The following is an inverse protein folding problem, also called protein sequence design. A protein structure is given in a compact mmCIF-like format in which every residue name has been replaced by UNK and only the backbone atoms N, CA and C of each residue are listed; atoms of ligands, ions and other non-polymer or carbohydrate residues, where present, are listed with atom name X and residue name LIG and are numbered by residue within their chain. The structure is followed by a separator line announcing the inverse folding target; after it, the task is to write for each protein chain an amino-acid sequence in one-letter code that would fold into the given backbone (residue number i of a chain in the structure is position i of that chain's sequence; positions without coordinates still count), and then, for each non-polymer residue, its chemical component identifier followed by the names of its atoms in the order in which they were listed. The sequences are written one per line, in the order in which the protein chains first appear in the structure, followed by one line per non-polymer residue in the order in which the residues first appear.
data_IF_900336921084
#
_entry.id   IF_900336921084
#
_cell.length_a   1.000
_cell.length_b   1.000
_cell.length_c   1.000
_cell.angle_alpha   90.00
_cell.angle_beta   90.00
_cell.angle_gamma   90.00
#
_symmetry.space_group_name_H-M   'P 1'
#
loop_
_entity.id
_entity.type
_entity.pdbx_description
1 polymer ?
#
# COMPACT_ATOMS: atom_id res chain seq x y z
N UNK A 1 -48.17 -49.74 34.31
CA UNK A 1 -48.17 -48.86 33.67
C UNK A 1 -47.68 -47.94 33.88
N UNK A 2 -46.56 -47.49 33.00
CA UNK A 2 -45.48 -46.74 33.22
C UNK A 2 -45.56 -45.59 31.96
N UNK A 3 -45.27 -44.14 32.64
CA UNK A 3 -45.42 -43.02 31.68
C UNK A 3 -43.50 -42.46 31.17
N UNK A 4 -43.71 -42.45 30.13
CA UNK A 4 -42.22 -42.40 29.81
C UNK A 4 -42.20 -40.95 29.45
N UNK A 5 -40.88 -41.12 30.45
CA UNK A 5 -39.87 -39.65 30.25
C UNK A 5 -39.79 -38.97 29.12
N UNK A 6 -39.82 -37.69 28.87
CA UNK A 6 -39.75 -36.95 27.86
C UNK A 6 -37.91 -36.55 27.74
N UNK A 7 -37.19 -36.97 26.77
CA UNK A 7 -36.20 -36.72 26.61
C UNK A 7 -35.01 -36.02 26.29
N UNK A 8 -34.08 -35.84 26.30
CA UNK A 8 -33.20 -34.41 26.38
C UNK A 8 -33.47 -33.71 24.81
N UNK A 9 -33.85 -32.56 25.07
CA UNK A 9 -33.71 -31.91 23.69
C UNK A 9 -32.10 -31.17 23.42
N UNK A 10 -31.99 -31.97 22.52
CA UNK A 10 -30.66 -31.26 21.86
C UNK A 10 -30.75 -30.18 21.29
N UNK A 11 -30.29 -29.24 21.74
CA UNK A 11 -30.50 -27.41 22.18
C UNK A 11 -28.73 -27.64 20.52
N UNK A 12 -29.29 -28.07 19.46
CA UNK A 12 -28.63 -27.61 17.95
C UNK A 12 -28.07 -26.00 18.23
N UNK A 13 -27.29 -25.52 18.79
CA UNK A 13 -26.46 -24.77 19.19
C UNK A 13 -25.52 -24.83 17.30
N UNK A 14 -26.13 -23.97 16.75
CA UNK A 14 -25.62 -23.93 14.84
C UNK A 14 -24.19 -23.44 15.49
N UNK A 15 -23.04 -24.31 15.31
CA UNK A 15 -21.21 -24.19 15.47
C UNK A 15 -21.08 -23.67 14.25
N UNK A 16 -21.80 -22.36 14.53
CA UNK A 16 -21.27 -21.16 13.61
C UNK A 16 -19.73 -21.26 13.53
N UNK A 17 -19.15 -22.04 12.61
CA UNK A 17 -17.55 -22.32 12.16
C UNK A 17 -17.15 -21.02 12.30
N UNK A 18 -16.01 -20.51 13.04
CA UNK A 18 -15.18 -18.80 12.82
C UNK A 18 -14.68 -18.92 11.12
N UNK A 19 -14.73 -17.80 10.65
CA UNK A 19 -13.97 -17.95 9.33
C UNK A 19 -12.94 -18.15 9.36
N UNK A 20 -12.09 -19.40 8.70
CA UNK A 20 -11.04 -19.69 8.58
C UNK A 20 -9.43 -19.11 8.66
N UNK A 21 -9.62 -17.76 8.13
CA UNK A 21 -9.16 -16.80 7.80
C UNK A 21 -9.44 -15.45 8.57
N UNK A 22 -8.62 -14.72 9.18
CA UNK A 22 -8.74 -12.64 10.13
C UNK A 22 -7.32 -12.51 10.48
N UNK A 23 -7.88 -11.02 10.17
CA UNK A 23 -6.82 -10.72 11.14
C UNK A 23 -6.84 -10.37 12.04
N UNK A 24 -5.78 -10.39 13.03
CA UNK A 24 -5.86 -10.31 14.35
C UNK A 24 -4.68 -8.69 14.43
N UNK A 25 -5.13 -7.61 15.05
CA UNK A 25 -4.47 -6.25 15.22
C UNK A 25 -4.11 -5.99 16.97
N UNK A 26 -2.66 -6.52 17.42
CA UNK A 26 -2.52 -6.51 18.71
C UNK A 26 -1.54 -4.99 19.07
N UNK A 27 -2.70 -4.36 19.90
CA UNK A 27 -2.33 -2.86 19.93
C UNK A 27 -1.45 -2.87 20.98
N UNK A 28 -0.22 -1.83 20.97
CA UNK A 28 0.83 -1.83 21.85
C UNK A 28 0.20 -1.59 23.13
N UNK A 29 1.03 -1.38 23.90
CA UNK A 29 0.90 -1.20 25.61
C UNK A 29 0.33 0.35 26.03
N UNK A 30 1.08 1.14 25.05
CA UNK A 30 0.75 3.00 25.14
C UNK A 30 -1.01 3.05 24.35
N UNK A 31 -0.85 2.26 23.39
CA UNK A 31 -2.22 3.05 22.53
C UNK A 31 -3.60 3.47 23.46
N UNK A 32 -3.24 2.55 24.82
CA UNK A 32 -4.59 3.01 25.37
C UNK A 32 -6.23 1.69 24.94
N UNK A 33 -6.00 0.93 24.04
CA UNK A 33 -6.71 0.09 23.36
C UNK A 33 -5.97 -0.97 24.32
N UNK A 34 -7.18 -1.83 24.85
CA UNK A 34 -6.82 -3.23 25.48
C UNK A 34 -7.04 -4.27 24.76
N UNK A 35 -8.13 -4.09 23.82
CA UNK A 35 -8.87 -4.96 23.26
C UNK A 35 -8.50 -5.55 22.12
N UNK A 36 -7.55 -6.42 21.09
CA UNK A 36 -7.69 -6.87 20.11
C UNK A 36 -8.32 -6.80 19.00
N UNK A 37 -8.40 -5.86 18.04
CA UNK A 37 -9.54 -5.68 16.89
C UNK A 37 -9.22 -7.01 16.19
N UNK A 38 -10.17 -7.50 15.87
CA UNK A 38 -10.31 -8.77 14.93
C UNK A 38 -11.07 -8.73 13.76
N UNK A 39 -10.55 -8.70 12.43
CA UNK A 39 -11.23 -8.04 10.78
C UNK A 39 -11.74 -9.45 10.02
N UNK A 40 -12.39 -10.25 9.98
CA UNK A 40 -13.09 -11.07 9.08
C UNK A 40 -12.89 -10.80 7.90
N UNK A 41 -12.44 -11.92 7.15
CA UNK A 41 -11.93 -12.03 5.80
C UNK A 41 -13.29 -12.68 5.25
N UNK A 42 -14.15 -11.71 4.79
CA UNK A 42 -15.70 -12.79 4.01
C UNK A 42 -15.16 -12.98 3.11
N UNK A 43 -14.76 -14.47 3.09
CA UNK A 43 -14.85 -15.30 1.64
C UNK A 43 -16.70 -15.68 1.04
N UNK A 44 -16.91 -14.51 0.31
CA UNK A 44 -18.05 -13.86 -0.19
C UNK A 44 -17.62 -13.94 -1.85
N UNK A 45 -17.44 -15.05 -3.05
CA UNK A 45 -17.80 -15.05 -4.24
C UNK A 45 -19.26 -14.66 -4.06
N UNK A 46 -19.91 -14.10 -5.00
CA UNK A 46 -20.66 -13.47 -5.54
C UNK A 46 -21.54 -12.04 -4.79
N UNK A 47 -20.91 -11.15 -5.25
CA UNK A 47 -21.99 -9.63 -5.79
C UNK A 47 -21.69 -8.97 -6.79
N UNK A 48 -22.15 -9.04 -7.86
CA UNK A 48 -22.07 -8.36 -9.20
C UNK A 48 -23.04 -7.43 -8.72
N UNK A 49 -22.46 -5.95 -8.26
CA UNK A 49 -22.19 -4.84 -8.55
C UNK A 49 -21.48 -3.87 -9.54
N UNK A 50 -21.70 -3.69 -10.44
CA UNK A 50 -20.79 -2.89 -11.08
C UNK A 50 -20.70 -1.64 -11.22
N UNK A 51 -19.27 -0.93 -10.22
CA UNK A 51 -18.74 0.26 -10.26
C UNK A 51 -17.91 -0.06 -11.74
N UNK A 52 -18.75 1.29 -12.55
CA UNK A 52 -17.80 1.67 -13.64
C UNK A 52 -16.23 2.58 -12.32
N UNK A 53 -16.11 1.80 -11.79
CA UNK A 53 -14.24 1.61 -11.24
C UNK A 53 -13.49 1.54 -12.73
N UNK A 54 -12.97 2.44 -13.13
CA UNK A 54 -12.11 2.53 -13.91
C UNK A 54 -11.00 0.98 -12.51
N UNK A 55 -11.26 -0.16 -12.93
CA UNK A 55 -10.55 -0.93 -12.32
C UNK A 55 -8.99 -0.91 -12.62
N UNK A 56 -8.05 0.14 -11.88
CA UNK A 56 -6.73 0.10 -11.96
C UNK A 56 -6.92 -1.53 -10.73
N UNK A 57 -6.19 -2.34 -12.07
CA UNK A 57 -6.03 -3.48 -11.55
C UNK A 57 -4.62 -3.49 -11.10
N UNK A 58 -4.25 -4.00 -9.65
CA UNK A 58 -3.30 -3.95 -8.87
C UNK A 58 -2.46 -4.78 -10.19
N UNK A 59 -1.43 -3.97 -10.76
CA UNK A 59 -0.52 -4.74 -11.37
C UNK A 59 0.38 -5.56 -10.29
N UNK A 60 0.01 -7.45 -10.37
CA UNK A 60 0.70 -7.87 -9.86
C UNK A 60 2.14 -8.08 -10.74
N UNK A 61 3.07 -7.21 -10.21
CA UNK A 61 4.02 -6.88 -10.61
C UNK A 61 5.14 -7.99 -10.11
N UNK A 62 5.17 -9.07 -10.53
CA UNK A 62 5.59 -10.30 -9.74
C UNK A 62 6.91 -10.55 -11.09
N UNK A 63 7.59 -9.74 -11.68
CA UNK A 63 8.88 -9.69 -13.02
C UNK A 63 9.75 -8.78 -12.30
N UNK A 64 9.98 -7.60 -11.99
CA UNK A 64 10.50 -6.62 -12.31
C UNK A 64 10.11 -5.20 -10.92
N UNK A 65 10.79 -5.37 -9.73
CA UNK A 65 10.22 -4.49 -8.50
C UNK A 65 10.65 -2.81 -8.58
N UNK A 66 11.61 -2.48 -9.69
CA UNK A 66 12.57 -1.61 -10.84
C UNK A 66 11.59 -0.87 -11.75
N UNK A 67 10.15 -1.29 -12.30
CA UNK A 67 9.34 -0.93 -12.88
C UNK A 67 8.83 0.00 -12.21
N UNK A 68 8.29 1.58 -13.24
CA UNK A 68 8.74 1.61 -15.02
C UNK A 68 9.77 1.92 -15.06
N UNK A 69 10.97 1.06 -13.98
CA UNK A 69 12.48 2.16 -14.59
C UNK A 69 12.62 1.04 -15.67
N UNK A 70 13.83 1.65 -17.15
CA UNK A 70 14.01 0.93 -17.69
C UNK A 70 15.14 -0.52 -17.48
N UNK A 71 16.08 0.01 -16.04
CA UNK A 71 16.73 -0.88 -15.66
C UNK A 71 17.14 -1.09 -14.47
N UNK A 72 17.58 -1.76 -13.52
CA UNK A 72 18.03 -1.60 -12.22
C UNK A 72 18.64 -0.07 -11.90
N UNK A 73 19.85 0.35 -12.44
CA UNK A 73 20.75 1.27 -12.11
C UNK A 73 19.60 2.17 -12.28
N UNK A 74 19.08 2.69 -12.96
CA UNK A 74 18.27 3.72 -13.34
C UNK A 74 17.60 4.06 -12.32
N UNK A 75 16.70 2.95 -11.85
CA UNK A 75 16.16 3.06 -10.25
C UNK A 75 17.02 3.46 -9.24
N UNK A 76 17.87 2.58 -9.26
CA UNK A 76 19.08 2.89 -7.73
C UNK A 76 19.29 4.10 -8.04
N UNK A 77 19.63 4.88 -8.81
CA UNK A 77 20.52 6.54 -9.37
C UNK A 77 19.29 7.51 -9.40
N UNK A 78 18.36 7.02 -9.58
CA UNK A 78 16.69 7.59 -9.17
C UNK A 78 16.71 7.96 -7.67
N UNK A 79 16.82 6.66 -7.12
CA UNK A 79 16.44 6.86 -5.62
C UNK A 79 17.33 7.98 -5.05
N UNK A 80 18.26 7.56 -4.61
CA UNK A 80 19.42 7.92 -4.54
C UNK A 80 19.13 9.66 -4.71
N UNK A 81 18.91 9.89 -6.06
CA UNK A 81 18.84 11.69 -6.19
C UNK A 81 17.42 11.65 -5.95
N UNK A 82 16.73 11.19 -5.38
CA UNK A 82 15.32 11.95 -4.50
C UNK A 82 15.29 12.05 -3.46
N UNK A 83 16.25 10.85 -2.42
CA UNK A 83 16.31 10.74 -1.39
C UNK A 83 17.86 11.82 -1.03
N UNK A 84 18.66 12.38 -1.82
CA UNK A 84 19.86 13.26 -1.16
C UNK A 84 19.06 14.40 -2.17
N UNK A 85 17.90 14.95 -2.24
CA UNK A 85 17.02 15.77 -2.57
C UNK A 85 18.17 17.01 -3.98
N UNK A 86 18.51 15.70 -4.80
CA UNK A 86 19.46 16.63 -5.63
C UNK A 86 18.67 17.65 -6.83
N UNK A 87 18.64 18.71 -6.80
CA UNK A 87 18.57 19.87 -7.72
C UNK A 87 18.79 19.29 -8.97
N UNK A 88 17.64 19.91 -10.30
CA UNK A 88 17.75 20.00 -11.80
C UNK A 88 19.49 19.73 -12.72
N UNK A 89 20.32 21.04 -11.74
CA UNK A 89 21.43 21.25 -12.22
C UNK A 89 22.49 20.08 -12.01
N UNK A 90 22.43 19.61 -10.57
CA UNK A 90 23.08 18.36 -10.17
C UNK A 90 23.06 17.38 -10.74
N UNK A 91 22.00 16.98 -10.80
CA UNK A 91 21.36 15.70 -11.96
C UNK A 91 22.24 15.46 -13.08
N UNK A 92 21.24 16.79 -13.68
CA UNK A 92 21.95 16.94 -15.28
C UNK A 92 23.88 17.39 -15.27
N UNK A 93 24.69 17.80 -14.36
CA UNK A 93 26.07 17.33 -14.48
C UNK A 93 26.40 16.23 -13.99
N UNK A 94 25.77 15.34 -12.91
CA UNK A 94 26.06 13.95 -12.98
C UNK A 94 25.89 13.16 -14.00
N UNK A 95 24.57 12.73 -14.54
CA UNK A 95 24.47 12.37 -15.36
C UNK A 95 25.32 12.57 -16.82
N UNK A 96 25.34 13.78 -16.84
CA UNK A 96 26.54 13.95 -18.19
C UNK A 96 27.89 13.24 -17.66
N UNK A 97 28.43 13.37 -16.23
CA UNK A 97 29.67 13.27 -15.95
C UNK A 97 29.83 11.76 -16.24
N UNK A 98 27.98 10.86 -15.76
CA UNK A 98 28.04 9.07 -16.35
C UNK A 98 28.20 8.97 -17.58
N UNK A 99 27.80 10.05 -18.31
CA UNK A 99 27.89 9.49 -20.04
C UNK A 99 28.94 9.80 -20.46
N UNK A 100 29.78 10.55 -19.93
CA UNK A 100 30.83 11.12 -20.13
C UNK A 100 32.15 10.15 -19.93
N UNK A 101 32.21 9.48 -19.40
CA UNK A 101 33.21 8.47 -18.46
C UNK A 101 33.46 8.72 -17.24
N UNK A 102 33.13 8.88 -16.37
CA UNK A 102 33.17 9.54 -15.09
C UNK A 102 33.01 7.98 -14.42
N UNK A 103 32.22 7.05 -15.30
CA UNK A 103 32.22 5.74 -14.53
C UNK A 103 31.98 4.37 -15.95
N UNK A 104 33.11 3.90 -15.74
CA UNK A 104 33.17 2.80 -17.08
C UNK A 104 32.04 1.87 -16.71
N UNK A 105 31.29 1.36 -17.90
CA UNK A 105 30.82 0.40 -17.75
C UNK A 105 28.91 0.39 -16.60
N UNK A 106 28.64 1.70 -16.57
CA UNK A 106 27.50 2.61 -16.37
C UNK A 106 26.25 2.15 -17.38
N UNK A 107 25.51 1.24 -16.92
CA UNK A 107 24.36 0.84 -17.60
C UNK A 107 23.06 1.95 -17.67
N UNK A 108 23.35 3.18 -17.16
CA UNK A 108 22.65 4.41 -16.60
C UNK A 108 22.00 4.52 -18.06
N UNK A 109 20.92 4.63 -18.51
CA UNK A 109 20.42 5.07 -19.41
C UNK A 109 19.47 6.75 -19.59
N UNK A 110 19.06 7.42 -18.22
CA UNK A 110 18.89 8.11 -17.90
C UNK A 110 19.67 9.32 -18.62
N UNK A 111 19.41 10.61 -19.44
CA UNK A 111 20.68 11.53 -20.16
C UNK A 111 20.15 12.79 -19.12
N UNK A 112 19.18 12.84 -18.61
CA UNK A 112 18.76 14.43 -18.04
C UNK A 112 17.94 14.61 -16.39
N UNK A 113 17.09 15.68 -16.00
CA UNK A 113 16.48 15.34 -15.19
C UNK A 113 15.32 15.25 -15.88
N UNK A 114 14.78 15.56 -17.41
CA UNK A 114 13.52 15.53 -17.84
C UNK A 114 13.34 13.91 -17.79
N UNK A 115 14.26 13.12 -17.76
CA UNK A 115 13.78 11.76 -18.29
C UNK A 115 13.96 10.72 -17.06
N UNK A 116 14.40 11.44 -16.03
CA UNK A 116 14.23 11.54 -14.09
C UNK A 116 12.61 11.69 -13.97
N UNK A 117 12.42 13.06 -14.07
CA UNK A 117 10.92 13.25 -13.79
C UNK A 117 9.86 12.51 -14.72
N UNK A 118 10.23 12.13 -16.10
CA UNK A 118 9.66 11.13 -16.72
C UNK A 118 9.06 9.50 -15.85
N UNK A 119 10.07 9.52 -16.06
CA UNK A 119 9.89 8.08 -15.05
C UNK A 119 9.44 7.81 -13.44
N UNK A 120 9.82 9.15 -13.07
CA UNK A 120 8.81 9.33 -11.29
C UNK A 120 7.65 9.49 -11.50
N UNK A 121 7.06 10.26 -12.56
CA UNK A 121 5.72 10.37 -13.13
C UNK A 121 5.06 8.73 -13.94
N UNK A 122 5.90 8.05 -14.14
CA UNK A 122 5.30 7.04 -14.71
C UNK A 122 5.15 6.29 -13.37
N UNK A 123 6.31 6.27 -12.70
CA UNK A 123 6.16 5.37 -11.47
C UNK A 123 4.56 5.59 -10.45
N UNK A 124 4.36 6.87 -10.12
CA UNK A 124 2.74 7.37 -9.90
C UNK A 124 1.89 6.53 -10.17
N UNK A 125 1.94 6.43 -11.57
CA UNK A 125 0.87 5.01 -11.98
C UNK A 125 1.12 3.89 -11.55
N UNK A 126 2.57 3.47 -10.79
CA UNK A 126 2.29 1.91 -10.85
C UNK A 126 1.96 1.97 -9.20
N UNK A 127 2.27 3.20 -8.37
CA UNK A 127 2.10 3.65 -7.00
C UNK A 127 0.55 3.29 -6.84
N UNK A 128 -0.29 2.35 -6.09
CA UNK A 128 -1.50 2.34 -5.44
C UNK A 128 -1.56 3.81 -4.91
N UNK A 129 -2.32 4.33 -5.36
CA UNK A 129 -2.73 6.13 -4.83
C UNK A 129 -3.19 5.75 -3.02
N UNK A 130 -2.56 5.82 -2.34
CA UNK A 130 -2.41 6.00 -1.21
C UNK A 130 -3.38 7.36 -0.66
N UNK A 131 -4.66 6.67 -0.28
CA UNK A 131 -5.58 8.20 0.16
C UNK A 131 -4.97 8.29 1.13
N UNK A 132 -4.20 9.45 2.04
CA UNK A 132 -3.85 10.00 2.95
C UNK A 132 -5.63 10.65 3.44
N UNK A 133 -6.56 10.48 3.88
CA UNK A 133 -7.51 11.02 4.66
C UNK A 133 -6.92 11.87 5.76
N UNK A 134 -6.91 13.39 5.60
CA UNK A 134 -6.10 13.75 6.92
C UNK A 134 -7.51 14.69 7.12
N UNK A 135 -8.19 14.00 8.19
CA UNK A 135 -8.92 14.51 9.23
C UNK A 135 -8.46 15.67 9.85
N UNK A 136 -8.29 16.95 9.92
CA UNK A 136 -8.53 18.51 10.28
C UNK A 136 -9.73 18.58 11.77
N UNK A 137 -9.65 19.03 12.46
CA UNK A 137 -10.47 19.69 13.24
C UNK A 137 -10.01 20.48 13.45
N UNK A 138 -10.81 21.83 13.12
CA UNK A 138 -10.25 23.23 12.93
C UNK A 138 -11.26 23.47 14.75
N UNK A 139 -10.67 23.92 16.15
CA UNK A 139 -11.53 24.87 17.10
C UNK A 139 -10.69 25.52 17.67
N UNK A 140 -11.32 27.39 18.09
CA UNK A 140 -10.35 28.26 18.65
C UNK A 140 -8.94 28.59 17.99
N UNK A 141 -8.87 28.06 16.83
CA UNK A 141 -7.41 28.71 17.03
C UNK A 141 -6.02 27.87 16.86
N UNK A 142 -6.85 26.70 16.81
CA UNK A 142 -5.42 25.87 17.20
C UNK A 142 -6.03 24.39 16.23
N UNK A 143 -5.16 23.91 15.03
CA UNK A 143 -4.93 23.02 14.27
C UNK A 143 -4.86 21.70 15.17
N UNK A 144 -5.45 21.07 15.34
CA UNK A 144 -5.02 19.65 15.92
C UNK A 144 -5.25 18.38 15.03
N UNK A 145 -4.51 17.74 14.63
CA UNK A 145 -4.70 16.70 13.40
C UNK A 145 -4.97 15.74 14.46
N UNK A 146 -5.82 14.50 14.41
CA UNK A 146 -6.62 13.94 14.77
C UNK A 146 -6.50 12.39 14.57
N UNK A 147 -6.00 11.93 13.20
CA UNK A 147 -6.06 10.51 13.24
C UNK A 147 -5.24 10.16 11.45
N UNK A 148 -4.35 9.62 11.25
CA UNK A 148 -3.78 8.91 10.29
C UNK A 148 -4.71 7.84 9.75
N UNK A 149 -5.57 7.74 9.36
CA UNK A 149 -6.18 6.16 8.77
C UNK A 149 -5.88 6.37 6.87
N UNK A 150 -5.05 4.80 6.88
CA UNK A 150 -4.80 4.57 5.72
C UNK A 150 -6.06 3.75 4.98
N UNK A 151 -6.18 4.12 3.37
CA UNK A 151 -6.75 3.32 3.12
C UNK A 151 -6.25 3.04 1.68
N UNK A 152 -6.65 1.52 1.39
CA UNK A 152 -5.85 1.10 0.58
C UNK A 152 -6.99 1.30 -0.96
N UNK A 153 -6.82 1.68 -2.05
CA UNK A 153 -8.17 2.39 -2.99
C UNK A 153 -7.41 1.05 -4.25
#
# INVERSE_FOLDING_TARGET
MSDPLPGPQVVQSSLQMPPTAHIKIIHHLHSNITKPAIIPLKSSLDSELKPESRTLQPIIVESVPWTPFRNIQDFEYMEIAVQACLTKSNVNARLYGLQNGWAKGSWITLENHRDMEQALTASHAYIIPLKCVVHAKFQEGIVSVVEEEWEVG
#
